data_IF_991217599925
#
_entry.id   IF_991217599925
#
_cell.length_a   1.000
_cell.length_b   1.000
_cell.length_c   1.000
_cell.angle_alpha   90.00
_cell.angle_beta   90.00
_cell.angle_gamma   90.00
#
_symmetry.space_group_name_H-M   'P 1'
#
loop_
_entity.id
_entity.type
_entity.pdbx_description
1 polymer ?
#
# COMPACT_ATOMS: atom_id res chain seq x y z
N UNK A 1 -23.80 -59.34 13.55
CA UNK A 1 -23.36 -58.00 13.99
C UNK A 1 -23.86 -57.61 12.73
N UNK A 2 -24.42 -56.20 12.05
CA UNK A 2 -24.92 -55.47 10.83
C UNK A 2 -23.81 -54.69 10.43
N UNK A 3 -23.18 -54.85 9.04
CA UNK A 3 -21.77 -53.99 8.66
C UNK A 3 -22.37 -52.40 9.35
N UNK A 4 -22.11 -51.42 9.59
CA UNK A 4 -22.50 -49.97 9.52
C UNK A 4 -22.67 -49.61 8.54
N UNK A 5 -23.95 -48.75 8.07
CA UNK A 5 -24.28 -48.75 6.83
C UNK A 5 -23.11 -47.25 6.70
N UNK A 6 -22.64 -47.31 5.54
CA UNK A 6 -22.13 -46.54 4.58
C UNK A 6 -22.76 -45.22 5.00
N UNK A 7 -21.76 -43.83 5.56
CA UNK A 7 -22.01 -42.44 5.72
C UNK A 7 -22.67 -42.08 3.97
N UNK A 8 -23.53 -41.33 3.69
CA UNK A 8 -24.36 -40.20 3.00
C UNK A 8 -22.99 -39.54 2.91
N UNK A 9 -23.17 -38.53 1.37
CA UNK A 9 -22.12 -37.37 1.32
C UNK A 9 -22.70 -36.34 1.95
N UNK A 10 -23.87 -36.17 2.21
CA UNK A 10 -24.58 -35.37 3.40
C UNK A 10 -24.10 -35.39 4.48
N UNK A 11 -23.97 -36.55 5.04
CA UNK A 11 -24.06 -36.75 6.70
C UNK A 11 -22.45 -36.44 6.71
N UNK A 12 -21.61 -36.37 5.65
CA UNK A 12 -20.25 -35.87 5.79
C UNK A 12 -19.78 -34.54 5.68
N UNK A 13 -20.82 -33.73 4.73
CA UNK A 13 -20.60 -32.23 4.51
C UNK A 13 -20.78 -31.50 5.68
N UNK A 14 -22.15 -32.58 6.55
CA UNK A 14 -22.27 -31.86 8.02
C UNK A 14 -21.47 -31.84 8.82
N UNK A 15 -20.90 -32.72 8.54
CA UNK A 15 -19.62 -33.10 9.75
C UNK A 15 -18.53 -31.96 9.73
N UNK A 16 -18.26 -31.78 8.03
CA UNK A 16 -17.32 -30.55 7.55
C UNK A 16 -18.21 -29.27 7.99
N UNK A 17 -19.42 -28.98 7.88
CA UNK A 17 -19.74 -27.42 8.06
C UNK A 17 -19.69 -27.89 9.57
N UNK A 18 -18.79 -28.30 10.61
CA UNK A 18 -18.28 -27.85 11.98
C UNK A 18 -16.94 -27.24 11.86
N UNK A 19 -16.33 -27.83 11.21
CA UNK A 19 -15.19 -27.18 10.31
C UNK A 19 -14.86 -25.65 10.39
N UNK A 20 -14.08 -24.94 10.79
CA UNK A 20 -14.05 -23.52 10.76
C UNK A 20 -12.52 -23.92 9.84
N UNK A 21 -12.37 -22.41 8.78
CA UNK A 21 -11.20 -22.17 8.60
C UNK A 21 -10.55 -21.36 9.76
N UNK A 22 -9.45 -21.15 10.44
CA UNK A 22 -9.10 -20.92 11.44
C UNK A 22 -8.35 -19.51 11.11
N UNK A 23 -8.21 -19.09 9.99
CA UNK A 23 -8.34 -17.48 9.62
C UNK A 23 -9.24 -16.91 9.46
N UNK A 24 -10.70 -17.15 8.74
CA UNK A 24 -11.79 -16.71 8.24
C UNK A 24 -12.82 -16.96 9.38
N UNK A 25 -12.62 -18.15 10.02
CA UNK A 25 -13.09 -18.44 11.33
C UNK A 25 -15.12 -18.43 10.61
N UNK A 26 -15.14 -18.92 10.01
CA UNK A 26 -15.78 -19.67 9.12
C UNK A 26 -16.03 -20.74 8.57
N UNK A 27 -16.97 -21.50 8.64
CA UNK A 27 -17.36 -23.10 8.25
C UNK A 27 -16.48 -24.03 6.69
N UNK A 28 -15.62 -24.28 6.37
CA UNK A 28 -14.58 -24.46 5.17
C UNK A 28 -16.01 -25.09 4.07
N UNK A 29 -17.17 -25.37 4.49
CA UNK A 29 -18.31 -25.89 3.74
C UNK A 29 -19.37 -24.31 2.97
N UNK A 30 -18.61 -23.15 3.70
CA UNK A 30 -19.74 -22.04 3.66
C UNK A 30 -18.60 -21.36 2.81
N UNK A 31 -17.58 -22.20 2.79
CA UNK A 31 -16.37 -21.03 2.27
C UNK A 31 -16.38 -21.33 0.54
N UNK A 32 -17.01 -22.24 0.71
CA UNK A 32 -16.54 -23.25 -0.98
C UNK A 32 -15.59 -23.97 -1.01
N UNK A 33 -14.49 -23.85 0.07
CA UNK A 33 -13.02 -24.76 -0.05
C UNK A 33 -13.09 -26.30 0.24
N UNK A 34 -14.39 -26.90 0.35
CA UNK A 34 -14.36 -28.12 -0.11
C UNK A 34 -14.51 -28.50 -1.14
N UNK A 35 -13.44 -28.99 -2.31
CA UNK A 35 -13.80 -29.51 -3.64
C UNK A 35 -14.39 -30.47 -3.90
N UNK A 36 -14.07 -31.92 -2.65
CA UNK A 36 -14.27 -33.36 -3.01
C UNK A 36 -14.89 -33.78 -1.97
N UNK A 37 -15.62 -34.84 -1.64
CA UNK A 37 -15.68 -35.36 -0.27
C UNK A 37 -16.38 -37.15 -0.82
N UNK A 38 -15.63 -38.14 -0.84
CA UNK A 38 -16.06 -39.18 -1.56
C UNK A 38 -15.98 -39.90 -0.60
N UNK A 39 -16.59 -41.42 -0.14
CA UNK A 39 -16.77 -42.24 0.35
C UNK A 39 -16.49 -43.94 -0.52
N UNK A 40 -15.51 -44.81 0.19
CA UNK A 40 -15.50 -46.00 -0.80
C UNK A 40 -16.44 -47.18 0.18
N UNK A 41 -16.49 -48.67 -0.44
CA UNK A 41 -17.04 -49.29 0.41
C UNK A 41 -16.40 -49.59 1.66
N UNK A 42 -15.47 -49.62 1.54
CA UNK A 42 -14.57 -49.88 2.64
C UNK A 42 -14.73 -48.93 4.06
N UNK A 43 -15.83 -47.65 3.66
CA UNK A 43 -15.74 -46.35 4.80
C UNK A 43 -14.13 -45.80 4.99
N UNK A 44 -13.67 -45.75 4.09
CA UNK A 44 -12.77 -44.45 3.14
C UNK A 44 -13.07 -43.43 2.72
N UNK A 45 -12.32 -42.27 3.20
CA UNK A 45 -12.96 -41.17 3.17
C UNK A 45 -12.16 -40.23 2.09
N UNK A 46 -12.11 -39.94 0.70
CA UNK A 46 -10.98 -39.12 -0.04
C UNK A 46 -11.73 -37.54 0.36
N UNK A 47 -10.77 -36.56 1.06
CA UNK A 47 -11.51 -35.17 1.01
C UNK A 47 -10.49 -34.68 0.58
N UNK A 48 -10.77 -33.46 -0.76
CA UNK A 48 -10.00 -32.54 -1.24
C UNK A 48 -10.67 -31.23 -1.14
N UNK A 49 -9.67 -29.88 -0.17
CA UNK A 49 -9.65 -28.81 0.37
C UNK A 49 -9.09 -27.99 -0.28
N UNK A 50 -9.52 -26.80 -0.60
CA UNK A 50 -8.74 -25.59 -1.15
C UNK A 50 -8.14 -24.98 -0.25
N UNK A 51 -7.25 -24.38 -0.15
CA UNK A 51 -6.48 -23.46 0.38
C UNK A 51 -6.42 -22.47 -0.51
N UNK A 52 -6.96 -21.12 0.59
CA UNK A 52 -6.67 -19.74 -0.58
C UNK A 52 -5.13 -19.53 -0.89
N UNK A 53 -4.32 -19.67 -0.25
CA UNK A 53 -2.71 -19.66 -0.56
C UNK A 53 -1.92 -20.96 -0.42
N UNK A 54 -1.40 -21.05 -1.42
CA UNK A 54 -0.32 -21.97 -1.31
C UNK A 54 0.90 -22.22 -0.11
N UNK A 55 1.08 -21.08 0.79
CA UNK A 55 1.83 -20.91 1.71
C UNK A 55 1.00 -20.99 3.06
N UNK A 56 -0.05 -21.10 3.06
CA UNK A 56 -0.91 -21.43 4.04
C UNK A 56 -0.30 -21.62 5.22
N UNK A 57 0.00 -20.78 6.99
CA UNK A 57 0.49 -21.58 7.61
C UNK A 57 -0.27 -22.25 8.77
N UNK A 58 -1.24 -22.30 8.08
CA UNK A 58 -2.67 -22.97 9.18
C UNK A 58 -3.14 -24.52 8.55
N UNK A 59 -2.30 -24.58 7.30
CA UNK A 59 -2.58 -26.15 6.57
C UNK A 59 -3.08 -27.55 7.77
N UNK A 60 -1.99 -27.83 8.39
CA UNK A 60 -1.67 -28.86 9.33
C UNK A 60 -2.77 -28.73 10.05
N UNK A 61 -3.57 -27.76 10.69
CA UNK A 61 -5.14 -27.28 11.52
C UNK A 61 -5.97 -27.87 10.80
N UNK A 62 -5.95 -26.86 9.54
CA UNK A 62 -6.82 -27.63 8.81
C UNK A 62 -7.33 -29.08 8.43
N UNK A 63 -6.09 -29.78 8.37
CA UNK A 63 -6.16 -31.07 7.97
C UNK A 63 -6.62 -31.91 9.20
N UNK A 64 -6.23 -31.62 10.35
CA UNK A 64 -6.27 -32.10 11.24
C UNK A 64 -7.77 -32.12 12.32
N UNK A 65 -8.63 -31.04 12.01
CA UNK A 65 -9.72 -30.87 11.89
C UNK A 65 -10.54 -31.29 11.19
N UNK A 66 -10.47 -31.67 10.04
CA UNK A 66 -11.34 -32.03 9.13
C UNK A 66 -11.50 -33.44 9.00
N UNK A 67 -10.14 -34.30 9.21
CA UNK A 67 -9.99 -35.33 9.67
C UNK A 67 -10.76 -35.88 10.68
N UNK A 68 -9.98 -35.42 12.15
CA UNK A 68 -11.16 -35.69 13.47
C UNK A 68 -12.80 -35.52 13.30
N UNK A 69 -13.66 -34.26 12.59
CA UNK A 69 -14.44 -34.24 11.83
C UNK A 69 -15.54 -35.60 11.34
N UNK A 70 -14.74 -35.97 9.95
CA UNK A 70 -14.87 -36.79 9.25
C UNK A 70 -15.23 -38.12 10.41
N UNK A 71 -13.95 -38.76 11.17
CA UNK A 71 -13.55 -39.92 11.54
C UNK A 71 -14.95 -39.51 12.54
N UNK A 72 -15.01 -38.86 13.40
CA UNK A 72 -16.74 -39.02 14.24
C UNK A 72 -17.86 -39.54 13.63
N UNK A 73 -18.12 -39.82 11.94
CA UNK A 73 -18.91 -40.14 11.42
C UNK A 73 -19.00 -41.78 11.41
N UNK A 74 -20.41 -42.12 11.87
CA UNK A 74 -20.74 -43.50 11.93
C UNK A 74 -20.20 -44.00 10.24
N UNK A 75 -19.59 -45.12 10.37
CA UNK A 75 -19.15 -46.07 8.97
C UNK A 75 -17.73 -45.39 8.38
N UNK A 76 -17.23 -44.56 8.53
CA UNK A 76 -15.72 -43.94 8.16
C UNK A 76 -14.53 -44.93 9.00
N UNK A 77 -13.97 -45.20 7.82
CA UNK A 77 -13.14 -45.71 8.87
C UNK A 77 -12.08 -45.81 8.58
N UNK A 78 -11.17 -45.13 8.18
CA UNK A 78 -10.18 -43.94 7.60
C UNK A 78 -10.46 -42.62 6.73
N UNK A 79 -8.85 -41.72 7.13
CA UNK A 79 -9.82 -40.48 6.16
C UNK A 79 -8.47 -40.18 5.71
N UNK A 80 -7.96 -39.73 3.94
CA UNK A 80 -6.92 -39.37 3.44
C UNK A 80 -7.54 -37.46 3.24
N UNK A 81 -6.48 -36.26 3.64
CA UNK A 81 -6.97 -35.36 3.41
C UNK A 81 -5.95 -34.72 2.03
N UNK A 82 -6.55 -34.23 0.93
CA UNK A 82 -5.79 -33.83 0.04
C UNK A 82 -5.89 -31.64 -0.22
N UNK A 83 -4.63 -31.80 -0.33
CA UNK A 83 -5.14 -30.19 -0.22
C UNK A 83 -4.73 -29.14 -1.25
N UNK A 84 -5.19 -28.77 -2.06
CA UNK A 84 -5.46 -27.93 -3.51
C UNK A 84 -5.26 -26.32 -2.95
N UNK A 85 -5.06 -25.28 -4.23
CA UNK A 85 -4.96 -24.31 -4.10
C UNK A 85 -5.79 -23.78 -4.86
N UNK A 86 -7.00 -22.49 -4.33
CA UNK A 86 -7.80 -21.97 -5.37
C UNK A 86 -7.27 -20.95 -6.73
N UNK A 87 -7.68 -21.10 -7.62
CA UNK A 87 -7.95 -20.55 -8.72
C UNK A 87 -8.19 -18.84 -8.44
N UNK A 88 -7.58 -17.86 -9.13
CA UNK A 88 -8.07 -16.51 -9.19
C UNK A 88 -9.30 -16.01 -9.07
N UNK A 89 -9.93 -16.64 -9.96
CA UNK A 89 -11.91 -17.03 -10.34
C UNK A 89 -12.39 -17.25 -8.75
N UNK A 90 -11.60 -18.55 -7.84
CA UNK A 90 -12.60 -18.74 -7.01
C UNK A 90 -12.11 -17.86 -5.85
N UNK A 91 -11.03 -17.58 -5.63
CA UNK A 91 -10.04 -16.16 -4.71
C UNK A 91 -11.36 -14.93 -4.47
N UNK A 92 -11.50 -14.99 -5.64
CA UNK A 92 -12.49 -13.59 -6.18
C UNK A 92 -13.78 -13.70 -5.89
N UNK A 93 -14.46 -14.72 -6.28
CA UNK A 93 -15.75 -15.53 -5.65
C UNK A 93 -15.83 -15.53 -4.17
N UNK A 94 -14.60 -16.12 -3.28
CA UNK A 94 -14.75 -16.03 -1.72
C UNK A 94 -14.86 -14.72 -1.55
N UNK A 95 -13.85 -14.00 -2.04
CA UNK A 95 -13.78 -12.25 -1.42
C UNK A 95 -15.61 -11.56 -1.47
N UNK A 96 -15.71 -11.78 -2.88
CA UNK A 96 -17.25 -10.93 -2.78
C UNK A 96 -18.42 -11.84 -1.89
N UNK A 97 -18.10 -12.86 -1.91
CA UNK A 97 -19.30 -13.94 -0.58
C UNK A 97 -19.13 -13.01 0.64
N UNK A 98 -17.55 -13.16 0.95
CA UNK A 98 -16.82 -12.52 2.42
C UNK A 98 -17.36 -11.13 2.77
N UNK A 99 -17.53 -10.16 1.66
CA UNK A 99 -17.98 -8.98 1.90
C UNK A 99 -19.67 -8.59 1.62
N UNK A 100 -20.54 -9.56 1.50
CA UNK A 100 -21.91 -9.93 1.28
C UNK A 100 -22.42 -9.46 -0.03
N UNK A 101 -21.46 -9.53 -0.76
CA UNK A 101 -21.93 -9.20 -2.54
C UNK A 101 -22.09 -7.62 -2.84
N UNK A 102 -21.27 -6.82 -1.88
CA UNK A 102 -21.14 -5.77 -2.41
C UNK A 102 -19.74 -6.07 -3.31
N UNK A 103 -19.99 -5.37 -4.87
CA UNK A 103 -18.88 -5.78 -5.43
C UNK A 103 -17.11 -4.25 -4.81
N UNK A 104 -16.46 -4.75 -5.31
CA UNK A 104 -15.12 -4.24 -4.97
C UNK A 104 -15.08 -2.89 -5.54
N UNK A 105 -15.42 -1.76 -5.13
CA UNK A 105 -14.99 -0.29 -5.62
C UNK A 105 -14.17 -0.15 -6.33
N UNK A 106 -13.81 -0.03 -8.12
CA UNK A 106 -12.89 0.11 -8.30
C UNK A 106 -11.63 1.39 -7.67
N UNK A 107 -10.51 1.47 -8.39
CA UNK A 107 -9.58 1.91 -7.99
C UNK A 107 -9.49 2.76 -9.15
N UNK A 108 -9.38 4.40 -8.72
CA UNK A 108 -9.56 4.68 -10.46
C UNK A 108 -7.89 5.00 -10.63
N UNK A 109 -7.08 5.05 -9.75
CA UNK A 109 -5.57 5.36 -9.94
C UNK A 109 -4.84 3.85 -10.43
N UNK A 110 -6.10 2.88 -10.20
CA UNK A 110 -5.18 1.51 -10.65
C UNK A 110 -5.64 1.19 -12.31
N UNK A 111 -7.02 2.01 -12.82
CA UNK A 111 -7.04 1.68 -13.62
C UNK A 111 -5.87 1.94 -14.70
N UNK A 112 -5.96 1.20 -16.04
CA UNK A 112 -4.61 1.25 -17.38
C UNK A 112 -4.92 2.54 -17.94
N UNK A 113 -5.71 3.04 -17.75
CA UNK A 113 -5.84 4.71 -18.60
C UNK A 113 -6.13 5.99 -18.00
N UNK A 114 -5.80 5.49 -16.46
CA UNK A 114 -5.61 6.66 -15.34
C UNK A 114 -4.40 7.49 -15.59
N UNK A 115 -4.84 9.16 -16.04
CA UNK A 115 -3.31 9.90 -16.39
C UNK A 115 -3.15 10.38 -14.79
N UNK A 116 -3.45 10.61 -13.47
CA UNK A 116 -3.16 10.74 -12.65
C UNK A 116 -2.32 9.93 -11.91
N UNK A 117 -0.82 10.59 -11.97
CA UNK A 117 0.75 10.24 -11.23
C UNK A 117 0.37 9.81 -9.92
N UNK A 118 1.11 8.97 -9.81
CA UNK A 118 0.54 8.50 -7.83
C UNK A 118 2.36 7.83 -7.58
N UNK A 119 2.87 8.78 -6.72
CA UNK A 119 3.93 8.57 -5.95
C UNK A 119 3.84 8.18 -4.58
N UNK A 120 4.46 7.34 -4.22
CA UNK A 120 4.79 6.51 -2.96
C UNK A 120 6.14 6.85 -2.60
N UNK A 121 5.81 7.86 -1.14
CA UNK A 121 6.97 8.48 -0.78
C UNK A 121 7.63 8.04 0.18
N UNK A 122 8.56 7.10 0.50
CA UNK A 122 8.67 5.94 1.47
C UNK A 122 10.28 6.57 1.91
N UNK A 123 11.12 6.43 3.23
CA UNK A 123 11.81 6.14 3.41
C UNK A 123 12.56 5.35 4.57
N UNK A 124 14.15 4.77 4.51
CA UNK A 124 14.27 3.80 5.21
C UNK A 124 14.22 3.73 6.66
N UNK A 125 14.25 4.81 6.99
CA UNK A 125 14.14 4.97 9.20
C UNK A 125 13.16 7.02 8.96
N UNK A 126 12.97 6.03 10.09
CA UNK A 126 12.18 7.44 10.26
C UNK A 126 12.95 8.86 11.06
N UNK A 127 12.39 10.13 10.94
CA UNK A 127 12.91 11.18 11.21
C UNK A 127 13.77 11.75 9.97
N UNK A 128 13.64 11.60 8.97
CA UNK A 128 14.50 11.97 7.78
C UNK A 128 13.64 13.01 6.90
N UNK A 129 12.53 13.69 7.72
CA UNK A 129 11.32 14.77 7.07
C UNK A 129 10.94 13.86 6.06
N UNK A 130 10.23 12.64 5.54
CA UNK A 130 9.47 12.19 4.57
C UNK A 130 8.45 13.25 4.70
N UNK A 131 7.44 13.11 5.42
CA UNK A 131 6.03 14.08 5.31
C UNK A 131 6.17 15.24 5.45
N UNK A 132 7.24 16.25 5.61
CA UNK A 132 7.68 17.48 5.52
C UNK A 132 8.09 17.67 4.15
N UNK A 133 8.59 16.70 3.33
CA UNK A 133 9.02 16.80 1.88
C UNK A 133 7.58 16.73 1.09
N UNK A 134 6.95 15.66 1.45
CA UNK A 134 5.81 15.32 1.00
C UNK A 134 4.48 16.04 0.73
N UNK A 135 4.35 16.84 2.35
CA UNK A 135 3.40 18.51 2.15
C UNK A 135 3.84 19.26 1.03
N UNK A 136 5.33 19.37 1.03
CA UNK A 136 5.50 20.53 0.65
C UNK A 136 5.62 20.20 -0.96
N UNK A 137 5.92 19.05 -1.58
CA UNK A 137 5.82 18.79 -2.94
C UNK A 137 4.48 19.00 -3.30
N UNK A 138 3.27 18.43 -2.00
CA UNK A 138 2.33 18.72 -2.80
C UNK A 138 1.08 20.23 -2.85
N UNK A 139 1.67 21.36 -1.92
CA UNK A 139 1.52 22.44 -2.08
C UNK A 139 3.02 23.18 -3.33
N UNK A 140 3.84 22.64 -3.65
CA UNK A 140 4.04 23.29 -4.52
C UNK A 140 3.16 22.81 -5.85
N UNK A 141 3.03 21.61 -6.17
CA UNK A 141 2.21 21.04 -6.78
C UNK A 141 1.15 21.59 -7.58
N UNK A 142 0.63 22.21 -6.15
CA UNK A 142 -0.68 23.10 -6.58
C UNK A 142 -0.67 23.74 -6.48
N UNK A 143 0.01 24.79 -5.91
CA UNK A 143 0.86 26.04 -6.50
C UNK A 143 0.82 26.53 -8.26
N UNK A 144 1.42 25.16 -8.79
CA UNK A 144 1.97 25.69 -9.92
C UNK A 144 0.36 24.90 -10.94
N UNK A 145 -0.64 24.59 -10.23
CA UNK A 145 -1.83 24.77 -11.03
C UNK A 145 -2.44 23.25 -11.58
N UNK A 146 -1.38 22.51 -10.95
CA UNK A 146 -2.27 20.82 -10.46
C UNK A 146 -2.98 20.29 -9.81
N UNK A 147 -4.27 19.30 -9.80
CA UNK A 147 -4.97 18.78 -9.04
C UNK A 147 -4.25 17.79 -8.14
N UNK A 148 -4.05 18.22 -6.93
CA UNK A 148 -3.65 17.32 -6.18
C UNK A 148 -3.96 16.99 -4.62
N UNK A 149 -3.74 15.03 -4.87
CA UNK A 149 -4.05 14.65 -3.68
C UNK A 149 -2.86 14.26 -2.53
N UNK A 150 -2.89 14.13 -1.20
CA UNK A 150 -2.33 13.58 -0.42
C UNK A 150 -3.21 12.57 0.44
N UNK A 151 -2.14 11.01 0.78
CA UNK A 151 -2.79 10.42 1.44
C UNK A 151 -1.52 9.31 2.65
N UNK A 152 -2.10 10.18 4.11
CA UNK A 152 -1.34 9.97 4.93
C UNK A 152 -1.67 8.83 5.49
N UNK A 153 -0.72 7.77 5.02
CA UNK A 153 -0.51 6.02 5.38
C UNK A 153 0.60 5.80 6.82
N UNK A 154 0.84 7.17 7.15
CA UNK A 154 1.42 6.63 8.49
C UNK A 154 0.61 6.80 9.42
N UNK A 155 0.36 5.33 9.69
CA UNK A 155 -0.53 4.88 11.15
C UNK A 155 0.15 4.87 12.37
N UNK A 156 1.18 5.71 12.61
CA UNK A 156 2.11 5.88 13.97
C UNK A 156 2.80 7.11 14.06
N UNK A 157 2.64 7.63 12.95
CA UNK A 157 2.71 9.51 13.01
C UNK A 157 2.40 9.99 12.58
N UNK A 158 0.99 10.20 11.89
CA UNK A 158 0.29 11.12 10.82
C UNK A 158 0.30 12.18 11.56
N UNK A 159 0.68 12.66 10.46
CA UNK A 159 1.32 14.27 10.69
C UNK A 159 1.01 15.05 9.66
N UNK A 160 0.25 14.84 8.46
CA UNK A 160 0.10 15.32 7.30
C UNK A 160 -0.52 16.37 7.37
N UNK A 161 -2.18 16.20 8.03
CA UNK A 161 -2.98 17.18 8.39
C UNK A 161 -2.54 18.57 8.60
N UNK A 162 -1.60 17.96 10.04
CA UNK A 162 -1.23 19.05 11.01
C UNK A 162 -0.42 20.10 10.25
N UNK A 163 0.58 19.53 9.26
CA UNK A 163 1.51 19.88 8.39
C UNK A 163 0.72 20.69 7.14
N UNK A 164 -0.65 20.58 6.60
CA UNK A 164 -1.05 21.17 5.92
C UNK A 164 -2.13 22.14 6.28
N UNK A 165 -2.59 22.30 7.86
CA UNK A 165 -3.45 23.32 8.81
C UNK A 165 -4.83 22.64 8.46
N UNK A 166 -4.60 21.46 8.53
CA UNK A 166 -5.85 20.93 8.02
C UNK A 166 -6.67 20.44 9.29
N UNK A 167 -8.21 20.83 10.13
CA UNK A 167 -8.66 21.15 11.01
C UNK A 167 -9.98 20.29 10.89
N UNK A 168 -10.48 20.30 9.78
CA UNK A 168 -11.54 19.99 9.18
C UNK A 168 -11.31 18.29 9.51
N UNK A 169 -12.49 17.38 9.56
CA UNK A 169 -12.48 16.17 9.46
C UNK A 169 -13.32 15.77 7.89
N UNK A 170 -13.05 14.83 7.10
CA UNK A 170 -13.75 14.18 6.34
C UNK A 170 -15.33 14.68 6.32
N UNK A 171 -16.25 14.49 5.34
CA UNK A 171 -17.49 14.81 5.40
C UNK A 171 -17.82 13.22 4.66
N UNK A 172 -18.60 12.51 5.34
CA UNK A 172 -19.28 11.57 5.02
C UNK A 172 -20.36 11.50 3.91
N UNK A 173 -20.73 11.73 2.87
CA UNK A 173 -22.20 11.48 1.92
C UNK A 173 -22.39 10.00 1.19
N UNK A 174 -23.44 9.36 2.01
CA UNK A 174 -23.98 8.13 1.53
C UNK A 174 -22.36 7.02 1.98
N UNK A 175 -22.02 6.39 0.76
CA UNK A 175 -20.87 5.31 0.66
C UNK A 175 -19.43 6.35 0.20
N UNK A 176 -19.51 7.69 -0.19
CA UNK A 176 -18.09 8.41 -0.51
C UNK A 176 -17.99 9.46 1.04
N UNK A 177 -16.41 9.24 0.83
CA UNK A 177 -15.49 10.32 1.66
C UNK A 177 -15.17 11.28 1.19
N UNK A 178 -15.90 12.69 1.37
CA UNK A 178 -15.49 14.08 0.84
C UNK A 178 -14.08 14.14 1.87
N UNK A 179 -12.85 14.28 0.86
CA UNK A 179 -11.89 14.55 1.45
C UNK A 179 -11.53 16.38 2.24
N UNK A 180 -11.25 16.73 3.39
CA UNK A 180 -10.91 18.18 3.55
C UNK A 180 -9.91 18.79 2.01
N UNK A 181 -9.87 20.33 2.31
CA UNK A 181 -9.02 20.48 1.28
C UNK A 181 -8.01 22.06 1.81
N UNK A 182 -6.75 22.07 1.87
CA UNK A 182 -5.95 22.73 1.79
C UNK A 182 -5.48 23.03 1.32
N UNK A 183 -4.42 24.51 1.19
CA UNK A 183 -3.51 24.94 0.12
C UNK A 183 -4.20 24.22 -1.62
N UNK A 184 -5.02 24.21 -1.56
CA UNK A 184 -6.19 23.56 -2.51
C UNK A 184 -4.93 22.05 -2.63
N UNK A 185 -4.86 21.28 -2.10
CA UNK A 185 -4.60 19.99 -1.85
C UNK A 185 -5.84 19.13 -0.85
N UNK A 186 -6.33 18.11 -1.66
CA UNK A 186 -7.01 17.28 -1.11
C UNK A 186 -5.94 16.27 -0.11
N UNK A 187 -6.73 16.24 1.12
CA UNK A 187 -6.13 14.96 2.08
C UNK A 187 -7.09 13.92 2.43
N UNK A 188 -6.48 13.05 2.94
CA UNK A 188 -6.93 12.08 3.85
C UNK A 188 -6.30 11.63 4.43
N UNK A 189 -6.09 11.09 5.88
CA UNK A 189 -5.28 10.32 6.71
C UNK A 189 -6.11 9.46 7.79
N UNK A 190 -5.14 8.18 8.20
CA UNK A 190 -5.87 7.54 8.84
C UNK A 190 -6.09 7.90 10.17
N UNK A 191 -5.57 9.36 10.71
CA UNK A 191 -5.35 9.93 12.02
C UNK A 191 -7.01 10.33 12.26
N UNK A 192 -7.34 11.28 11.00
CA UNK A 192 -8.74 11.61 10.76
C UNK A 192 -10.22 10.97 11.52
N UNK A 193 -9.55 9.20 11.23
CA UNK A 193 -10.56 8.51 11.57
C UNK A 193 -10.61 7.78 13.34
N UNK A 194 -9.53 8.11 13.85
CA UNK A 194 -8.96 7.36 15.08
C UNK A 194 -9.43 8.65 16.04
N UNK A 195 -10.56 8.16 16.71
CA UNK A 195 -11.02 8.79 18.01
C UNK A 195 -9.75 9.26 19.18
N UNK A 196 -9.52 10.35 19.27
CA UNK A 196 -8.49 10.82 19.98
C UNK A 196 -6.95 10.47 20.15
N UNK A 197 -6.40 10.33 21.19
CA UNK A 197 -5.10 9.77 21.01
C UNK A 197 -4.95 8.45 21.72
N UNK A 198 -6.05 7.56 21.43
CA UNK A 198 -6.58 6.39 21.98
C UNK A 198 -4.89 5.54 20.30
N UNK A 199 -4.18 4.72 21.74
CA UNK A 199 -3.39 3.99 20.40
C UNK A 199 -4.78 2.87 19.79
N UNK A 200 -4.45 2.76 18.77
CA UNK A 200 -4.82 1.67 17.92
C UNK A 200 -3.75 0.46 17.24
N UNK A 201 -4.13 -1.01 18.07
CA UNK A 201 -2.90 -1.53 17.03
C UNK A 201 -3.66 -1.93 15.57
N UNK A 202 -2.65 -1.59 14.86
CA UNK A 202 -2.75 -1.53 13.25
C UNK A 202 -2.35 -3.02 12.69
N UNK A 203 -2.98 -3.86 12.45
CA UNK A 203 -2.35 -5.06 11.84
C UNK A 203 -2.02 -4.94 9.95
N UNK A 204 -1.59 -5.68 9.35
CA UNK A 204 -1.23 -5.54 8.09
C UNK A 204 -2.63 -5.75 7.37
N UNK A 205 -3.35 -6.68 7.72
CA UNK A 205 -4.63 -6.00 6.64
C UNK A 205 -6.09 -5.86 7.02
N UNK A 206 -5.64 -4.47 7.98
CA UNK A 206 -6.17 -3.89 8.55
C UNK A 206 -5.79 -2.28 7.83
N UNK A 207 -4.85 -2.38 7.38
CA UNK A 207 -3.94 -1.22 6.93
C UNK A 207 -4.03 -1.35 5.41
N UNK A 208 -3.99 -2.77 4.59
CA UNK A 208 -4.43 -2.47 3.26
C UNK A 208 -5.72 -2.46 3.20
N UNK A 209 -7.18 -3.10 4.31
CA UNK A 209 -8.34 -2.01 3.46
C UNK A 209 -8.53 -0.55 4.12
N UNK A 210 -7.80 -0.04 5.25
CA UNK A 210 -7.80 1.45 5.31
C UNK A 210 -7.48 2.01 4.16
N UNK A 211 -6.20 1.35 3.51
CA UNK A 211 -5.24 2.28 2.22
C UNK A 211 -6.30 2.11 0.82
N UNK A 212 -7.38 0.40 0.79
CA UNK A 212 -7.96 0.52 -0.25
C UNK A 212 -9.45 1.47 -0.47
N UNK A 213 -9.71 1.70 1.36
CA UNK A 213 -11.02 2.78 1.34
C UNK A 213 -10.34 4.09 0.61
N UNK A 214 -9.60 4.22 1.78
CA UNK A 214 -8.54 5.50 1.10
C UNK A 214 -8.93 6.13 -0.24
N UNK A 215 -8.37 4.64 -0.96
CA UNK A 215 -8.25 4.98 -2.93
C UNK A 215 -9.71 4.93 -3.21
N UNK A 216 -10.75 4.24 -3.06
CA UNK A 216 -11.88 3.69 -3.35
C UNK A 216 -12.91 4.70 -3.25
N UNK A 217 -12.98 4.73 -1.89
CA UNK A 217 -14.14 5.73 -1.19
C UNK A 217 -13.78 7.37 -1.07
N UNK A 218 -13.09 7.34 -1.19
CA UNK A 218 -12.69 9.09 -1.20
C UNK A 218 -12.96 9.61 -2.06
N UNK A 219 -13.69 10.57 -2.58
CA UNK A 219 -13.76 11.33 -3.75
C UNK A 219 -12.77 12.53 -4.02
N UNK A 220 -12.00 11.71 -4.49
CA UNK A 220 -10.69 12.54 -5.57
C UNK A 220 -11.31 13.26 -6.73
N UNK A 221 -11.89 12.87 -7.18
CA UNK A 221 -12.43 13.25 -8.83
C UNK A 221 -11.28 13.60 -9.83
N UNK A 222 -10.69 14.29 -10.62
CA UNK A 222 -9.77 13.94 -11.51
C UNK A 222 -8.35 15.03 -10.90
N UNK A 223 -7.59 13.78 -10.53
CA UNK A 223 -5.83 14.38 -10.25
C UNK A 223 -5.21 14.05 -10.69
N UNK A 224 -3.98 15.30 -11.33
CA UNK A 224 -2.83 15.10 -11.76
C UNK A 224 -1.90 14.44 -11.05
N UNK A 225 -2.06 14.54 -9.82
CA UNK A 225 -0.69 13.85 -9.09
C UNK A 225 -1.46 13.71 -7.33
N UNK A 226 -1.11 12.17 -7.31
CA UNK A 226 -1.72 11.48 -5.49
C UNK A 226 -0.21 11.57 -5.12
N UNK A 227 -0.14 11.96 -4.01
CA UNK A 227 1.16 11.62 -2.99
C UNK A 227 0.78 10.51 -2.06
N UNK A 228 1.14 9.75 -1.79
CA UNK A 228 1.30 8.10 -0.43
C UNK A 228 2.41 9.07 0.31
N UNK A 229 1.90 9.74 1.65
CA UNK A 229 2.85 9.37 2.75
C UNK A 229 3.52 8.13 3.45
N UNK A 230 3.92 7.17 3.43
CA UNK A 230 4.48 6.03 3.66
C UNK A 230 4.72 5.72 5.07
N UNK A 231 4.60 4.84 6.22
CA UNK A 231 5.55 4.83 7.53
C UNK A 231 6.84 4.52 6.78
N UNK A 232 7.28 4.94 7.99
CA UNK A 232 9.26 4.22 7.70
C UNK A 232 9.34 3.00 7.39
N UNK A 233 10.30 2.95 7.24
CA UNK A 233 10.72 1.09 6.93
C UNK A 233 9.92 0.74 5.48
N UNK A 234 9.83 -0.05 5.29
CA UNK A 234 9.67 -1.42 4.26
C UNK A 234 8.10 -2.31 4.60
N UNK A 235 7.58 -2.04 5.42
CA UNK A 235 6.77 -2.94 5.89
C UNK A 235 5.69 -3.35 4.99
N UNK A 236 4.36 -3.57 5.76
CA UNK A 236 2.97 -4.16 4.73
C UNK A 236 2.34 -3.07 3.92
N UNK A 237 2.59 -1.81 4.60
CA UNK A 237 1.86 -0.75 3.38
C UNK A 237 2.77 -0.86 2.01
N UNK A 238 4.15 -0.30 2.06
CA UNK A 238 4.65 -0.43 0.55
C UNK A 238 3.99 -1.86 -0.16
N UNK A 239 3.91 -3.13 0.16
CA UNK A 239 3.39 -4.23 -0.40
C UNK A 239 1.83 -3.52 -0.81
N UNK A 240 1.13 -3.18 0.09
CA UNK A 240 0.13 -3.20 0.06
C UNK A 240 -0.20 -1.79 -0.90
N UNK A 241 0.92 -0.63 -0.90
CA UNK A 241 0.42 -0.01 -2.43
C UNK A 241 0.63 -0.53 -3.67
N UNK A 242 1.65 -1.48 -3.59
CA UNK A 242 1.94 -1.85 -5.11
C UNK A 242 0.89 -3.11 -5.53
N UNK A 243 0.01 -3.75 -4.44
CA UNK A 243 -1.08 -4.29 -4.88
C UNK A 243 -2.11 -3.73 -5.41
N UNK A 244 -2.40 -2.32 -4.74
CA UNK A 244 -3.97 -1.70 -5.11
C UNK A 244 -3.36 -0.59 -6.07
N UNK A 245 -2.00 -0.12 -6.20
CA UNK A 245 -1.84 0.56 -7.59
C UNK A 245 -0.42 0.20 -7.85
N UNK A 246 -0.61 -0.73 -8.44
CA UNK A 246 0.77 -1.35 -9.08
C UNK A 246 1.75 -0.33 -10.16
N UNK A 247 1.16 1.04 -10.44
CA UNK A 247 2.20 1.87 -11.44
C UNK A 247 2.22 2.93 -10.56
N UNK A 248 1.93 2.89 -9.21
CA UNK A 248 2.68 3.98 -8.88
C UNK A 248 4.33 4.24 -8.57
N UNK A 249 4.70 4.89 -8.87
CA UNK A 249 6.45 5.33 -8.78
C UNK A 249 6.48 5.65 -7.22
N UNK A 250 7.73 5.46 -6.48
CA UNK A 250 8.65 5.32 -5.35
C UNK A 250 9.79 6.60 -5.34
N UNK A 251 9.16 7.36 -4.72
CA UNK A 251 10.44 8.28 -4.36
C UNK A 251 10.67 8.12 -2.74
N UNK A 252 12.13 7.83 -2.65
CA UNK A 252 12.98 7.47 -1.70
C UNK A 252 13.16 8.88 -1.12
N UNK A 253 13.06 9.36 -0.02
CA UNK A 253 13.52 10.22 0.93
C UNK A 253 14.52 9.94 1.67
N UNK A 254 15.75 10.56 1.79
CA UNK A 254 16.94 10.15 2.73
C UNK A 254 17.79 11.21 3.29
N UNK A 255 18.92 10.92 4.27
CA UNK A 255 19.53 12.48 4.71
C UNK A 255 21.30 11.59 4.09
N UNK A 256 22.07 12.83 4.31
CA UNK A 256 23.09 12.69 3.78
C UNK A 256 24.53 11.48 4.85
N UNK A 257 23.97 10.88 5.84
CA UNK A 257 24.13 10.16 6.67
C UNK A 257 24.71 8.85 6.18
N UNK A 258 25.79 8.21 6.19
CA UNK A 258 26.34 6.88 5.86
C UNK A 258 25.16 5.71 5.65
N UNK A 259 24.33 5.63 6.83
CA UNK A 259 23.62 4.54 7.03
C UNK A 259 22.69 5.06 5.74
N UNK A 260 22.83 5.09 4.59
CA UNK A 260 21.98 5.60 3.51
C UNK A 260 21.97 3.80 2.59
N UNK A 261 22.70 3.15 2.80
CA UNK A 261 22.79 1.48 2.16
C UNK A 261 21.90 0.86 2.54
N UNK A 262 21.71 0.75 4.08
CA UNK A 262 20.28 0.30 4.37
C UNK A 262 19.19 0.61 3.52
N UNK A 263 18.86 2.08 3.56
CA UNK A 263 17.77 2.10 3.23
C UNK A 263 17.77 2.19 1.40
N UNK A 264 19.09 2.23 0.81
CA UNK A 264 18.88 1.94 -1.12
C UNK A 264 18.00 0.42 -0.53
N UNK A 265 19.05 -0.82 -0.61
CA UNK A 265 18.90 -2.07 -0.40
C UNK A 265 17.07 -2.07 0.35
N UNK A 266 16.67 -1.66 1.30
CA UNK A 266 15.20 -2.12 1.63
C UNK A 266 14.22 -1.19 0.43
N UNK A 267 14.52 -0.31 0.17
CA UNK A 267 13.83 0.29 -1.02
C UNK A 267 13.95 -0.18 -2.05
N UNK A 268 14.94 -0.59 -2.74
CA UNK A 268 15.53 -1.57 -3.74
C UNK A 268 14.85 -2.97 -4.18
N UNK A 269 14.44 -3.84 -2.76
CA UNK A 269 14.17 -4.71 -2.49
C UNK A 269 12.75 -4.56 -2.77
N UNK A 270 11.91 -4.10 -2.32
CA UNK A 270 10.35 -3.55 -2.43
C UNK A 270 10.17 -3.47 -3.97
N UNK A 271 11.12 -2.73 -4.55
CA UNK A 271 10.62 -1.90 -6.16
C UNK A 271 10.55 -3.58 -6.95
N UNK A 272 11.52 -3.90 -6.95
CA UNK A 272 12.00 -5.33 -7.50
C UNK A 272 10.80 -6.51 -7.04
N UNK A 273 10.88 -6.46 -5.85
CA UNK A 273 9.59 -8.03 -5.45
C UNK A 273 8.00 -7.26 -5.90
N UNK A 274 8.18 -5.49 -6.21
CA UNK A 274 6.58 -5.28 -6.69
C UNK A 274 6.30 -4.93 -8.19
N UNK A 275 7.62 -5.22 -8.88
CA UNK A 275 7.65 -4.18 -9.81
C UNK A 275 7.38 -3.33 -10.18
N UNK A 276 7.55 -2.19 -8.76
CA UNK A 276 7.44 -0.72 -9.18
C UNK A 276 8.91 0.07 -10.16
N UNK A 277 8.83 0.88 -9.96
CA UNK A 277 9.56 2.09 -10.17
C UNK A 277 10.08 2.82 -9.57
N UNK A 278 10.82 3.39 -9.52
CA UNK A 278 11.60 4.66 -8.33
C UNK A 278 11.97 5.78 -9.51
N UNK A 279 11.68 6.27 -9.10
CA UNK A 279 11.27 7.96 -9.41
C UNK A 279 12.39 8.35 -9.26
N UNK A 280 12.84 8.61 -8.56
CA UNK A 280 14.23 9.01 -7.98
C UNK A 280 14.44 9.16 -6.32
N UNK A 281 15.41 9.65 -5.83
CA UNK A 281 16.17 10.15 -4.71
C UNK A 281 16.09 11.77 -4.28
N UNK A 282 15.33 11.82 -2.82
CA UNK A 282 15.36 13.14 -2.25
C UNK A 282 16.20 13.60 -1.23
N UNK A 283 17.64 14.01 -1.00
CA UNK A 283 18.08 13.71 -0.05
C UNK A 283 17.90 15.64 0.77
N UNK A 284 17.18 15.07 1.95
CA UNK A 284 17.02 15.99 2.56
C UNK A 284 17.96 16.13 4.35
N UNK A 285 18.22 17.90 4.45
CA UNK A 285 18.97 18.16 5.50
C UNK A 285 19.89 18.13 4.71
N UNK A 286 20.58 18.05 3.78
CA UNK A 286 21.80 18.01 2.97
C UNK A 286 22.90 19.01 3.53
N UNK A 287 22.65 20.11 4.05
CA UNK A 287 23.48 21.34 4.91
C UNK A 287 22.69 22.02 5.32
N UNK A 288 23.51 22.68 6.81
CA UNK A 288 23.38 23.60 6.82
C UNK A 288 23.97 24.99 6.44
N UNK A 289 23.12 26.11 5.70
CA UNK A 289 23.46 27.15 5.72
C UNK A 289 23.49 28.20 6.18
N UNK A 290 24.80 29.12 6.18
CA UNK A 290 25.32 30.25 8.25
C UNK A 290 24.91 31.54 6.62
N UNK A 291 24.99 32.37 7.75
CA UNK A 291 24.49 34.15 7.08
C UNK A 291 25.28 34.68 6.49
N UNK A 292 26.39 33.36 6.71
CA UNK A 292 27.78 34.19 5.48
C UNK A 292 27.81 33.23 3.97
N UNK A 293 26.94 33.05 3.70
CA UNK A 293 26.25 31.83 2.54
C UNK A 293 27.22 30.46 2.54
N UNK A 294 28.34 30.27 3.93
CA UNK A 294 28.87 29.30 4.29
C UNK A 294 28.16 28.14 4.13
N UNK A 295 28.21 26.96 3.55
CA UNK A 295 27.70 25.54 4.07
C UNK A 295 28.64 24.78 5.10
N UNK A 296 27.45 24.39 6.08
CA UNK A 296 28.07 23.24 7.20
C UNK A 296 26.89 21.97 7.05
N UNK A 297 27.82 20.87 6.54
CA UNK A 297 27.79 19.60 6.14
C UNK A 297 27.02 18.77 7.65
N UNK A 298 26.68 19.42 8.79
CA UNK A 298 25.97 19.04 9.82
C UNK A 298 25.74 17.47 9.94
N UNK A 299 25.58 16.78 8.72
CA UNK A 299 24.99 15.08 8.74
C UNK A 299 25.82 14.62 7.65
N UNK A 300 26.92 15.18 7.29
CA UNK A 300 27.55 14.66 6.65
C UNK A 300 26.89 14.86 4.89
N UNK A 301 27.91 14.03 3.85
CA UNK A 301 27.41 14.20 2.40
C UNK A 301 27.66 13.35 1.92
N UNK A 302 26.17 13.70 0.52
CA UNK A 302 26.85 12.25 -0.50
C UNK A 302 25.46 11.37 -0.20
N UNK A 303 25.12 11.27 1.04
CA UNK A 303 24.74 9.99 1.38
C UNK A 303 23.01 9.55 0.02
N UNK A 304 22.72 10.95 -0.22
CA UNK A 304 21.46 10.91 -1.49
C UNK A 304 21.59 10.08 -2.75
N UNK A 305 23.60 10.71 -3.17
CA UNK A 305 23.84 10.24 -4.42
C UNK A 305 24.49 8.98 -4.37
N UNK A 306 24.78 8.29 -2.75
CA UNK A 306 25.23 6.72 -2.80
C UNK A 306 23.93 5.67 -2.64
N UNK A 307 23.16 6.59 -2.11
CA UNK A 307 21.55 5.50 -2.34
C UNK A 307 21.11 5.56 -3.90
N UNK A 308 21.23 6.64 -5.00
CA UNK A 308 20.99 6.30 -6.11
C UNK A 308 21.46 6.04 -7.00
N UNK A 309 22.99 5.83 -6.50
CA UNK A 309 23.88 5.05 -7.44
C UNK A 309 23.56 3.03 -6.66
N UNK A 310 23.45 3.13 -5.97
CA UNK A 310 23.04 1.72 -5.08
C UNK A 310 21.58 1.00 -5.68
N UNK A 311 20.96 1.88 -5.68
CA UNK A 311 19.50 1.74 -6.45
C UNK A 311 19.85 1.68 -7.88
N UNK A 312 20.28 1.94 -8.66
CA UNK A 312 20.43 2.15 -9.77
C UNK A 312 21.27 0.50 -10.09
N UNK A 313 21.94 0.03 -9.42
CA UNK A 313 22.68 -0.88 -9.69
C UNK A 313 21.83 -2.40 -9.53
N UNK A 314 20.97 -2.47 -8.24
CA UNK A 314 20.19 -3.29 -7.63
C UNK A 314 19.27 -3.36 -9.08
N UNK A 315 18.39 -2.25 -9.37
CA UNK A 315 17.33 -2.51 -10.25
C UNK A 315 17.45 -2.58 -11.61
N UNK A 316 19.25 -2.19 -11.91
CA UNK A 316 19.95 -2.36 -13.52
C UNK A 316 18.90 -0.95 -14.25
N UNK A 317 18.51 -0.22 -14.02
CA UNK A 317 17.86 1.19 -14.07
C UNK A 317 18.43 2.47 -13.56
N UNK A 318 18.59 3.52 -14.04
CA UNK A 318 18.99 4.88 -13.77
C UNK A 318 18.03 5.39 -12.54
N UNK A 319 18.52 5.22 -11.51
CA UNK A 319 17.86 5.94 -10.43
C UNK A 319 18.31 7.42 -10.24
N UNK A 320 17.87 8.46 -10.04
CA UNK A 320 18.17 9.94 -10.17
C UNK A 320 18.34 10.39 -9.08
N UNK A 321 19.00 11.48 -8.53
CA UNK A 321 18.96 12.33 -7.57
C UNK A 321 18.38 13.38 -7.81
N UNK A 322 17.15 13.51 -7.08
CA UNK A 322 15.94 15.06 -7.57
C UNK A 322 16.57 16.08 -7.31
N UNK A 323 16.94 16.18 -6.29
CA UNK A 323 17.63 17.76 -5.33
C UNK A 323 17.99 17.12 -3.82
N UNK A 324 18.35 18.35 -3.48
CA UNK A 324 19.04 17.97 -2.14
C UNK A 324 18.67 19.33 -1.51
N UNK A 325 17.82 19.42 -0.13
CA UNK A 325 17.01 20.02 0.60
C UNK A 325 17.91 20.79 1.60
N UNK A 326 18.56 22.07 2.01
CA UNK A 326 18.91 22.34 3.16
C UNK A 326 18.06 22.26 4.33
N UNK A 327 18.80 21.80 5.67
CA UNK A 327 18.45 22.39 7.07
C UNK A 327 18.37 23.11 7.12
N UNK A 328 16.93 23.15 7.19
CA UNK A 328 16.32 24.99 7.09
C UNK A 328 15.37 25.12 8.12
N UNK A 329 15.11 26.14 9.41
CA UNK A 329 14.55 26.13 10.28
C UNK A 329 13.36 26.87 9.81
N UNK A 330 12.64 27.45 8.49
CA UNK A 330 11.69 27.99 7.93
C UNK A 330 10.28 26.73 7.61
N UNK A 331 11.45 25.79 7.35
CA UNK A 331 10.50 24.29 6.71
C UNK A 331 9.82 23.75 7.77
N UNK A 332 10.58 23.80 9.38
CA UNK A 332 10.14 23.45 10.59
C UNK A 332 8.74 24.26 10.75
N UNK A 333 9.48 25.02 10.88
CA UNK A 333 8.42 26.24 11.47
C UNK A 333 6.87 26.53 10.49
N UNK A 334 6.96 26.06 9.64
CA UNK A 334 5.63 26.18 8.52
C UNK A 334 5.24 24.93 8.67
N UNK A 335 5.73 23.62 8.63
CA UNK A 335 5.19 22.31 9.40
C UNK A 335 4.38 22.74 10.79
N UNK A 336 5.05 22.98 11.69
CA UNK A 336 4.59 23.16 12.57
C UNK A 336 3.35 24.56 12.66
N UNK A 337 3.35 25.15 12.06
CA UNK A 337 2.04 26.26 11.48
C UNK A 337 1.09 25.93 10.88
N UNK A 338 1.45 24.76 10.02
CA UNK A 338 0.54 23.94 9.27
C UNK A 338 0.34 24.92 7.96
N UNK A 339 1.53 25.79 7.66
CA UNK A 339 1.63 26.51 6.45
C UNK A 339 3.19 26.26 5.41
N UNK A 340 3.15 25.39 4.56
CA UNK A 340 4.39 24.60 4.03
C UNK A 340 5.19 25.55 3.63
N UNK A 341 6.47 25.44 3.47
CA UNK A 341 7.37 26.31 3.01
C UNK A 341 7.48 27.08 1.91
N UNK A 342 7.40 26.14 0.72
CA UNK A 342 7.26 26.69 -0.34
C UNK A 342 6.07 27.40 -0.28
N UNK A 343 5.21 27.65 0.13
CA UNK A 343 4.02 29.02 0.27
C UNK A 343 4.43 30.23 1.10
N UNK A 344 4.81 30.21 2.56
CA UNK A 344 4.91 30.57 3.54
C UNK A 344 6.59 31.53 3.25
N UNK A 345 7.45 30.91 2.99
CA UNK A 345 8.92 31.36 2.54
C UNK A 345 9.39 31.00 1.37
N UNK A 346 9.01 30.79 -0.13
CA UNK A 346 9.42 30.29 -1.43
C UNK A 346 10.25 30.74 -2.05
N UNK A 347 11.11 31.36 -1.20
CA UNK A 347 12.94 31.88 -1.61
C UNK A 347 13.45 31.44 -0.67
N UNK A 348 12.98 31.02 0.15
CA UNK A 348 14.09 30.64 1.50
C UNK A 348 14.88 29.17 0.48
N UNK A 349 15.63 29.19 1.05
CA UNK A 349 17.08 28.03 0.33
C UNK A 349 16.13 26.35 0.52
N UNK A 350 15.01 26.25 1.59
CA UNK A 350 14.37 24.89 1.14
C UNK A 350 13.31 25.37 0.33
N UNK A 351 12.97 26.27 -0.19
CA UNK A 351 11.39 26.56 -0.31
C UNK A 351 11.84 26.46 -2.12
N UNK A 352 13.02 26.97 -2.60
CA UNK A 352 13.36 27.18 -3.66
C UNK A 352 13.71 25.37 -3.97
N UNK A 353 14.31 24.44 -3.44
CA UNK A 353 14.93 23.30 -3.55
C UNK A 353 13.67 22.52 -3.87
N UNK A 354 12.47 22.62 -2.97
CA UNK A 354 11.24 21.76 -2.98
C UNK A 354 10.50 21.89 -4.27
N UNK A 355 10.48 23.28 -4.67
CA UNK A 355 9.76 24.05 -5.98
C UNK A 355 10.42 23.62 -7.01
N UNK A 356 11.43 23.43 -6.92
CA UNK A 356 12.60 22.90 -8.16
C UNK A 356 12.29 21.41 -8.42
N UNK A 357 11.98 20.50 -7.22
CA UNK A 357 12.05 18.88 -7.04
C UNK A 357 10.85 18.79 -7.40
N UNK A 358 9.87 19.35 -7.13
CA UNK A 358 8.20 19.58 -7.23
C UNK A 358 8.24 20.00 -9.14
N UNK A 359 8.97 20.46 -9.58
CA UNK A 359 8.57 21.17 -10.66
C UNK A 359 9.60 19.69 -11.70
N UNK A 360 10.27 19.25 -11.15
CA UNK A 360 11.13 18.67 -12.47
C UNK A 360 9.99 16.73 -12.42
N UNK A 361 9.07 16.88 -11.31
CA UNK A 361 8.37 16.05 -10.97
C UNK A 361 6.86 16.11 -11.79
N UNK A 362 6.38 17.44 -11.97
CA UNK A 362 5.75 17.47 -12.51
C UNK A 362 5.53 17.35 -14.14
N UNK A 363 6.65 17.69 -14.51
CA UNK A 363 7.01 18.01 -16.14
C UNK A 363 7.43 16.26 -16.38
N UNK A 364 8.19 15.26 -15.88
CA UNK A 364 7.90 14.46 -16.29
C UNK A 364 7.09 13.95 -17.05
N UNK A 365 7.60 13.38 -18.32
CA UNK A 365 6.80 12.90 -19.37
C UNK A 365 5.96 11.87 -18.92
N UNK A 366 4.86 11.31 -19.23
CA UNK A 366 4.15 10.61 -19.04
C UNK A 366 4.61 9.17 -19.91
N UNK A 367 4.76 7.67 -19.39
CA UNK A 367 5.43 6.74 -19.98
C UNK A 367 3.99 6.41 -21.22
N UNK A 368 4.44 6.38 -22.02
CA UNK A 368 3.68 6.00 -23.56
C UNK A 368 2.30 4.53 -22.88
N UNK A 369 3.18 3.71 -22.08
CA UNK A 369 2.58 2.76 -21.41
C UNK A 369 0.77 2.73 -21.11
N UNK A 370 -0.05 2.02 -21.82
CA UNK A 370 -1.40 2.58 -21.62
C UNK A 370 -2.40 3.18 -22.58
N UNK A 371 -1.52 4.11 -23.64
CA UNK A 371 -1.73 4.68 -24.71
C UNK A 371 -2.43 4.30 -25.76
N UNK A 372 -3.60 4.13 -26.17
CA UNK A 372 -3.65 3.83 -27.68
C UNK A 372 -3.28 4.86 -28.52
N UNK A 373 -2.65 4.17 -29.32
CA UNK A 373 -1.25 4.66 -29.92
C UNK A 373 -2.64 5.35 -31.39
N UNK A 374 -3.65 5.00 -31.56
CA UNK A 374 -4.43 5.55 -32.52
C UNK A 374 -3.91 5.02 -34.31
N UNK A 375 -3.14 3.62 -34.06
CA UNK A 375 -2.95 3.01 -35.08
C UNK A 375 -3.80 1.91 -35.39
N UNK A 376 -4.82 2.55 -36.93
CA UNK A 376 -5.97 1.85 -37.46
C UNK A 376 -4.89 1.41 -38.38
N UNK A 377 -4.91 0.00 -38.50
CA UNK A 377 -4.18 -0.61 -39.79
C UNK A 377 -4.64 -0.14 -41.00
N UNK A 378 -4.16 0.37 -41.97
CA UNK A 378 -4.35 0.35 -43.17
C UNK A 378 -5.25 -0.75 -43.82
N UNK A 379 -6.12 -0.58 -44.12
CA UNK A 379 -6.94 -1.99 -44.78
C UNK A 379 -6.17 -1.90 -46.19
N UNK A 380 -6.34 -3.51 -46.02
CA UNK A 380 -5.79 -3.89 -47.31
C UNK A 380 -6.99 -3.95 -48.70
#
# INVERSE_FOLDING_TARGET
MSAPALPSRDALLTALSKVNDPEIRKPITELGMVKSVDVDEAGHVELSIYLTVSGCPMKDTLTKDSTAALQGVPGVTSVNVTLDVMSDEQRTALRQQLRGGTPEKEIPFAQPNSLTRVYAVASGKGGVGKSSVTVNLAAAMAEQGLRVGVVDADVYGFSVPRMLGVEQRPTQVDDMILPPISHDVKVISIGMFVPGNQPVVWRGPMLHRALQQFLGDVFWGDLDVLLLDLPPGTGDIAISVAQLIPTAEILVVTTPQQAAAEVAERAGSIALQTHQRIAGVIENMSWLELPDGTRQEIFGSGGGQAVADSLSRSIGATVPLLGQIPLDATLREGGDAGNPVVLSAPDSAAGVALRGIARGLATRARGLAGRSLGLTPAGR
#
